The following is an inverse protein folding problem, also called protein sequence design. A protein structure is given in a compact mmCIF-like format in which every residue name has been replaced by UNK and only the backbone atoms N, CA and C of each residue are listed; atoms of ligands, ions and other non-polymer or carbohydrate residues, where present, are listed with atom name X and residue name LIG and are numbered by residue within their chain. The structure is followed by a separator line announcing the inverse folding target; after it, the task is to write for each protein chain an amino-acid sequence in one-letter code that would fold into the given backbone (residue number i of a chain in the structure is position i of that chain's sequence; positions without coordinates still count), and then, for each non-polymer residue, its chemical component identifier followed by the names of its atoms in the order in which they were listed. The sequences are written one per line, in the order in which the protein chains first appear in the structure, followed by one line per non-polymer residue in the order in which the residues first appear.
data_IF_055987261507
#
_entry.id   IF_055987261507
#
_cell.length_a   1.000
_cell.length_b   1.000
_cell.length_c   1.000
_cell.angle_alpha   90.00
_cell.angle_beta   90.00
_cell.angle_gamma   90.00
#
_symmetry.space_group_name_H-M   'P 1'
#
loop_
_entity.id
_entity.type
_entity.pdbx_description
1 polymer ?
#
# COMPACT_ATOMS: atom_id res chain seq x y z
N UNK A 1 -14.60 -8.67 -10.07
CA UNK A 1 -13.40 -9.32 -10.24
C UNK A 1 -12.36 -8.84 -9.50
N UNK A 2 -11.50 -8.58 -8.83
CA UNK A 2 -10.31 -7.90 -8.23
C UNK A 2 -9.10 -8.20 -9.03
N UNK A 3 -8.77 -6.96 -9.65
CA UNK A 3 -7.84 -7.36 -10.36
C UNK A 3 -6.74 -6.79 -9.59
N UNK A 4 -5.56 -7.29 -9.54
CA UNK A 4 -4.27 -7.28 -8.65
C UNK A 4 -2.89 -6.49 -9.32
N UNK A 5 -2.25 -5.79 -8.83
CA UNK A 5 -0.73 -5.27 -9.20
C UNK A 5 -0.06 -6.52 -10.08
N UNK A 6 0.14 -6.01 -11.01
CA UNK A 6 0.96 -6.94 -11.87
C UNK A 6 2.81 -6.50 -11.38
N UNK A 7 3.81 -7.08 -11.22
CA UNK A 7 4.73 -7.22 -10.58
C UNK A 7 6.12 -7.36 -12.04
N UNK A 8 7.12 -7.31 -12.70
CA UNK A 8 7.25 -7.45 -13.50
C UNK A 8 8.90 -7.01 -13.54
N UNK A 9 9.81 -7.76 -13.63
CA UNK A 9 11.30 -7.54 -13.85
C UNK A 9 11.61 -7.34 -15.14
N UNK A 10 12.23 -5.81 -15.28
CA UNK A 10 12.56 -5.13 -16.38
C UNK A 10 14.23 -4.58 -15.88
N UNK A 11 14.82 -4.76 -17.22
CA UNK A 11 16.43 -4.46 -17.15
C UNK A 11 16.50 -3.52 -15.90
N UNK A 12 17.30 -3.71 -15.18
CA UNK A 12 17.70 -3.26 -13.59
C UNK A 12 16.55 -2.08 -13.01
N UNK A 13 15.13 -2.57 -12.87
CA UNK A 13 13.99 -2.16 -12.72
C UNK A 13 13.07 -2.95 -12.41
N UNK A 14 11.99 -2.31 -11.14
CA UNK A 14 10.54 -3.25 -11.30
C UNK A 14 9.87 -2.88 -11.73
N UNK A 15 8.57 -2.96 -13.08
CA UNK A 15 7.58 -2.87 -13.46
C UNK A 15 6.64 -2.93 -12.52
N UNK A 16 5.46 -2.31 -12.25
CA UNK A 16 4.83 -2.12 -11.44
C UNK A 16 3.50 -1.62 -12.63
N UNK A 17 2.76 -2.69 -12.53
CA UNK A 17 1.52 -2.43 -13.74
C UNK A 17 0.09 -2.45 -12.79
N UNK A 18 -0.59 -1.45 -12.34
CA UNK A 18 -1.75 -1.15 -11.60
C UNK A 18 -2.85 -0.90 -12.19
N UNK A 19 -3.91 -1.33 -12.21
CA UNK A 19 -5.40 -1.34 -13.10
C UNK A 19 -6.11 -0.04 -12.54
N UNK A 20 -6.09 0.63 -13.47
CA UNK A 20 -7.22 2.16 -13.52
C UNK A 20 -8.31 2.03 -13.37
N UNK A 21 -9.17 1.12 -13.84
CA UNK A 21 -10.68 1.07 -14.42
C UNK A 21 -10.83 -0.14 -13.12
N UNK A 22 -11.08 -0.50 -12.37
CA UNK A 22 -11.40 -1.19 -11.05
C UNK A 22 -11.75 -0.51 -10.04
N UNK A 23 -12.56 0.35 -9.38
CA UNK A 23 -12.87 1.25 -8.59
C UNK A 23 -13.69 0.11 -7.27
N UNK A 24 -13.75 -1.31 -7.11
CA UNK A 24 -14.16 -1.96 -6.32
C UNK A 24 -13.11 -3.38 -5.84
N UNK A 25 -12.27 -2.68 -6.21
CA UNK A 25 -10.62 -3.86 -5.73
C UNK A 25 -9.99 -3.34 -4.67
N UNK A 26 -8.84 -3.57 -4.26
CA UNK A 26 -7.60 -3.59 -3.57
C UNK A 26 -6.78 -1.74 -3.99
N UNK A 27 -6.88 -1.40 -5.57
CA UNK A 27 -6.26 -0.82 -6.36
C UNK A 27 -7.72 0.01 -6.67
N UNK A 28 -7.59 1.25 -6.40
CA UNK A 28 -8.61 2.55 -6.51
C UNK A 28 -7.55 3.73 -7.00
N UNK A 29 -8.51 4.50 -7.72
CA UNK A 29 -7.70 5.80 -8.24
C UNK A 29 -8.81 6.53 -7.38
N UNK A 30 -8.21 7.32 -6.39
CA UNK A 30 -8.82 8.59 -5.69
C UNK A 30 -8.17 10.09 -6.12
N UNK A 31 -9.03 11.34 -5.91
CA UNK A 31 -8.52 12.57 -6.27
C UNK A 31 -8.72 12.87 -4.48
N UNK A 32 -7.54 13.41 -4.34
CA UNK A 32 -7.12 14.37 -3.25
C UNK A 32 -8.31 15.44 -3.19
N UNK A 33 -9.45 15.36 -2.21
CA UNK A 33 -10.25 16.86 -1.52
C UNK A 33 -9.47 17.87 -1.67
N UNK A 34 -9.68 19.38 -2.29
CA UNK A 34 -8.91 20.55 -2.01
C UNK A 34 -9.23 21.14 -0.08
N UNK A 35 -10.51 20.87 0.55
CA UNK A 35 -10.90 21.57 1.80
C UNK A 35 -10.19 20.29 2.99
N UNK A 36 -10.90 18.75 2.48
CA UNK A 36 -10.77 17.62 3.91
C UNK A 36 -9.58 16.94 3.60
N UNK A 37 -8.65 17.10 2.85
CA UNK A 37 -7.72 16.41 2.27
C UNK A 37 -7.86 14.43 2.29
N UNK A 38 -8.81 14.59 2.28
CA UNK A 38 -9.60 13.09 2.11
C UNK A 38 -9.65 12.72 0.61
N UNK A 39 -8.89 11.65 0.30
CA UNK A 39 -9.44 10.78 -0.98
C UNK A 39 -10.56 10.11 -1.10
N UNK A 40 -11.65 10.96 -2.36
CA UNK A 40 -12.88 10.75 -2.83
C UNK A 40 -12.58 9.80 -4.34
N UNK A 41 -13.09 8.63 -4.04
CA UNK A 41 -13.07 7.90 -5.19
C UNK A 41 -13.46 8.19 -6.73
N UNK A 42 -13.01 8.55 -7.64
CA UNK A 42 -13.46 8.91 -9.04
C UNK A 42 -13.43 7.58 -10.24
N UNK A 43 -14.14 7.91 -10.97
CA UNK A 43 -14.42 7.29 -12.42
C UNK A 43 -13.94 7.57 -13.86
N UNK A 44 -12.87 7.00 -13.97
CA UNK A 44 -11.70 7.63 -14.41
C UNK A 44 -11.44 7.27 -15.96
N UNK A 45 -12.90 6.67 -16.30
CA UNK A 45 -13.42 6.15 -18.04
C UNK A 45 -14.18 7.58 -17.82
N UNK A 46 -14.63 8.49 -17.54
CA UNK A 46 -15.74 9.52 -17.44
C UNK A 46 -14.81 10.90 -16.82
N UNK A 47 -14.04 11.09 -16.23
CA UNK A 47 -12.99 11.69 -15.39
C UNK A 47 -11.77 12.19 -16.03
N UNK A 48 -11.06 13.09 -16.28
CA UNK A 48 -9.84 13.12 -17.11
C UNK A 48 -9.05 13.13 -15.67
N UNK A 49 -7.83 12.68 -15.44
CA UNK A 49 -7.31 12.21 -14.70
C UNK A 49 -6.45 13.37 -14.02
N UNK A 50 -6.21 13.98 -13.06
CA UNK A 50 -5.29 15.27 -12.84
C UNK A 50 -4.10 15.08 -11.74
N UNK A 51 -3.04 15.79 -11.67
CA UNK A 51 -2.45 15.94 -10.59
C UNK A 51 -2.64 15.76 -9.23
N UNK A 52 -3.70 15.44 -8.82
CA UNK A 52 -4.52 15.76 -7.36
C UNK A 52 -4.75 14.21 -7.31
N UNK A 53 -4.87 13.24 -8.25
CA UNK A 53 -5.32 12.28 -8.43
C UNK A 53 -4.22 11.42 -7.94
N UNK A 54 -4.24 10.14 -8.04
CA UNK A 54 -3.70 8.87 -6.94
C UNK A 54 -4.19 7.91 -6.65
N UNK A 55 -3.13 6.53 -7.14
CA UNK A 55 -3.70 5.33 -6.53
C UNK A 55 -3.68 5.10 -5.83
N UNK A 56 -4.71 4.55 -4.73
CA UNK A 56 -4.79 3.73 -3.59
C UNK A 56 -4.70 2.59 -3.52
N UNK A 57 -3.77 1.73 -3.30
CA UNK A 57 -3.29 0.56 -3.30
C UNK A 57 -3.24 -0.12 -1.83
N UNK A 58 -4.40 -1.24 -1.76
CA UNK A 58 -3.77 -1.93 -0.35
C UNK A 58 -3.15 -3.25 -0.22
N UNK A 59 -1.91 -2.79 -0.63
CA UNK A 59 -0.65 -3.74 -0.53
C UNK A 59 -1.06 -4.59 0.73
N UNK A 60 -0.59 -5.95 -0.01
CA UNK A 60 -0.58 -7.26 1.00
C UNK A 60 1.23 -7.66 0.83
N UNK A 61 1.42 -9.26 1.58
CA UNK A 61 2.65 -9.38 1.33
C UNK A 61 2.56 -10.86 1.50
N UNK A 62 1.02 -11.82 1.69
CA UNK A 62 1.14 -13.23 1.56
C UNK A 62 -0.35 -13.24 1.10
N UNK A 63 -0.89 -13.93 0.69
CA UNK A 63 -2.07 -14.56 0.22
C UNK A 63 -2.64 -15.84 -0.11
N UNK A 64 -3.32 -16.93 -0.07
CA UNK A 64 -3.91 -18.19 -0.32
C UNK A 64 -3.19 -18.61 -1.40
N UNK A 65 -4.19 -17.46 -2.53
CA UNK A 65 -4.09 -18.08 -4.22
C UNK A 65 -3.87 -16.31 -4.93
N UNK A 66 -2.37 -16.49 -4.89
CA UNK A 66 -1.95 -15.01 -5.51
C UNK A 66 -2.01 -15.15 -6.54
N UNK A 67 -1.95 -14.13 -7.89
CA UNK A 67 -1.79 -14.74 -9.31
C UNK A 67 -0.29 -14.61 -9.60
N UNK A 68 -0.15 -15.25 -10.47
CA UNK A 68 1.38 -15.65 -11.14
C UNK A 68 2.54 -14.76 -11.28
N UNK A 69 1.73 -13.39 -11.53
CA UNK A 69 3.01 -12.19 -11.97
C UNK A 69 3.23 -11.54 -10.77
N UNK A 70 2.42 -11.83 -9.61
CA UNK A 70 2.95 -11.52 -8.16
C UNK A 70 3.60 -12.20 -6.84
N UNK A 71 3.22 -13.62 -7.57
CA UNK A 71 3.58 -14.51 -6.46
C UNK A 71 5.16 -14.47 -6.48
N UNK A 72 5.83 -14.81 -5.03
CA UNK A 72 6.89 -16.03 -4.89
C UNK A 72 6.68 -17.05 -4.09
N UNK A 73 7.35 -18.49 -4.76
CA UNK A 73 5.94 -19.77 -4.32
C UNK A 73 6.81 -20.37 -3.28
N UNK A 74 8.28 -19.58 -3.11
CA UNK A 74 9.37 -20.05 -2.12
C UNK A 74 9.31 -19.97 -0.76
N UNK A 75 8.30 -18.80 -0.91
CA UNK A 75 8.31 -17.76 0.35
C UNK A 75 6.51 -17.84 0.93
N UNK A 76 7.12 -18.59 2.15
CA UNK A 76 5.20 -18.88 2.79
C UNK A 76 5.41 -18.59 4.31
N UNK A 77 4.14 -17.92 4.38
CA UNK A 77 3.48 -17.37 5.81
C UNK A 77 2.14 -17.63 6.18
N UNK A 78 2.53 -18.57 7.54
CA UNK A 78 1.37 -19.35 7.79
C UNK A 78 0.60 -20.31 6.44
N UNK A 79 1.29 -20.93 5.78
CA UNK A 79 0.12 -21.40 4.85
C UNK A 79 -0.07 -20.66 3.24
N UNK A 80 0.22 -19.24 3.28
CA UNK A 80 -0.23 -18.75 2.91
C UNK A 80 1.33 -18.28 1.58
N UNK A 81 0.80 -17.90 0.05
CA UNK A 81 2.35 -17.76 -0.61
C UNK A 81 2.53 -16.10 -0.35
N UNK A 82 3.85 -15.97 -0.76
CA UNK A 82 4.59 -14.56 -0.50
C UNK A 82 3.79 -14.05 -2.25
N UNK A 83 3.50 -12.45 -1.51
CA UNK A 83 2.64 -11.86 -2.52
C UNK A 83 3.17 -10.48 -2.61
N UNK A 84 3.08 -9.53 -3.57
CA UNK A 84 3.24 -8.18 -3.57
C UNK A 84 4.26 -7.76 -2.86
N UNK A 85 4.13 -7.11 -1.94
CA UNK A 85 5.46 -6.65 -0.89
C UNK A 85 6.51 -7.75 -1.24
N UNK A 86 6.20 -9.24 -0.87
CA UNK A 86 7.40 -9.90 -1.08
C UNK A 86 7.80 -10.47 -1.64
N UNK A 87 6.95 -10.17 -3.40
CA UNK A 87 7.47 -9.89 -4.73
C UNK A 87 8.40 -8.78 -5.24
N UNK A 88 8.47 -7.12 -4.47
CA UNK A 88 8.88 -6.80 -4.75
C UNK A 88 10.24 -6.52 -3.52
N UNK A 89 10.19 -7.28 -2.82
CA UNK A 89 11.50 -7.25 -1.86
C UNK A 89 12.42 -8.50 -2.57
N UNK A 90 11.86 -9.34 -3.10
CA UNK A 90 12.61 -10.53 -3.14
C UNK A 90 13.43 -9.84 -4.81
N UNK A 91 12.59 -9.14 -5.41
CA UNK A 91 13.52 -9.10 -7.07
C UNK A 91 14.01 -7.96 -6.61
N UNK A 92 13.76 -7.14 -5.76
CA UNK A 92 14.32 -5.52 -5.40
C UNK A 92 15.63 -6.36 -5.14
N UNK A 93 16.10 -6.89 -4.46
CA UNK A 93 17.42 -7.86 -4.05
C UNK A 93 17.91 -8.14 -4.87
N UNK A 94 17.62 -8.88 -5.79
CA UNK A 94 17.82 -9.88 -7.02
C UNK A 94 18.66 -9.19 -7.88
N UNK A 95 17.60 -7.84 -7.69
CA UNK A 95 18.04 -6.55 -9.02
C UNK A 95 19.50 -5.44 -8.54
N UNK A 96 19.58 -5.73 -7.30
CA UNK A 96 20.50 -4.64 -6.39
C UNK A 96 20.24 -3.95 -6.38
N UNK A 97 18.99 -3.29 -6.73
CA UNK A 97 18.18 -2.01 -6.04
C UNK A 97 17.85 -1.95 -4.57
N UNK A 98 17.83 -3.04 -3.86
CA UNK A 98 17.88 -2.88 -2.61
C UNK A 98 19.09 -3.59 -1.99
N UNK A 99 19.93 -2.30 -1.62
CA UNK A 99 21.34 -2.82 -1.54
C UNK A 99 21.94 -3.39 -0.11
N UNK A 100 22.91 -4.20 0.48
CA UNK A 100 22.76 -4.59 1.67
C UNK A 100 23.06 -3.85 2.99
N UNK A 101 23.54 -2.52 2.21
CA UNK A 101 22.85 -1.44 3.71
C UNK A 101 21.37 -0.91 4.17
N UNK A 102 20.11 -1.30 3.00
CA UNK A 102 19.08 -1.03 3.23
C UNK A 102 18.36 -2.47 3.57
N UNK A 103 18.74 -3.10 3.46
CA UNK A 103 18.47 -4.62 4.18
C UNK A 103 18.59 -4.93 5.28
N UNK A 104 19.67 -3.89 6.12
CA UNK A 104 20.44 -4.03 7.06
C UNK A 104 19.75 -3.19 8.10
N UNK A 105 19.25 -1.48 7.40
CA UNK A 105 18.64 -0.65 7.54
C UNK A 105 16.66 -1.31 8.01
N UNK A 106 16.28 -2.02 7.20
CA UNK A 106 14.94 -2.40 7.22
C UNK A 106 15.23 -3.38 8.91
N UNK A 107 16.00 -4.55 8.67
CA UNK A 107 16.02 -5.97 9.73
C UNK A 107 16.29 -5.01 11.10
N UNK A 108 17.22 -3.52 11.08
CA UNK A 108 17.06 -2.92 12.24
C UNK A 108 16.09 -2.51 12.88
N UNK A 109 15.57 -1.77 12.02
CA UNK A 109 13.85 -1.63 12.28
C UNK A 109 13.08 -2.21 12.65
N UNK A 110 12.77 -3.02 11.88
CA UNK A 110 11.24 -4.15 12.18
C UNK A 110 11.93 -5.06 13.97
N UNK A 111 13.42 -4.80 14.43
CA UNK A 111 13.60 -5.56 15.28
C UNK A 111 13.50 -4.54 16.66
N UNK A 112 13.98 -3.27 16.12
CA UNK A 112 13.89 -2.16 17.17
C UNK A 112 12.48 -1.83 17.59
N UNK A 113 11.25 -2.52 16.46
CA UNK A 113 10.22 -2.27 17.08
C UNK A 113 9.16 -2.45 18.24
N UNK A 114 8.89 -2.25 19.07
CA UNK A 114 8.23 -2.82 20.53
C UNK A 114 6.63 -2.55 20.56
N UNK A 115 6.48 -3.51 21.31
CA UNK A 115 4.60 -3.54 21.36
C UNK A 115 4.06 -1.77 21.84
N UNK A 116 4.55 -1.17 22.29
CA UNK A 116 4.32 -0.24 22.85
C UNK A 116 4.15 0.77 21.42
N UNK A 117 5.16 1.27 20.29
CA UNK A 117 5.01 1.58 18.99
C UNK A 117 4.29 1.06 18.18
N UNK A 118 3.33 0.17 18.21
CA UNK A 118 2.05 -0.62 17.24
C UNK A 118 1.17 -0.01 17.52
N UNK A 119 0.21 0.39 16.41
CA UNK A 119 -0.47 1.12 15.97
C UNK A 119 -2.51 0.40 16.65
N UNK A 120 -2.57 -0.98 16.36
CA UNK A 120 -3.32 -1.67 16.48
C UNK A 120 -3.81 -1.75 18.09
N UNK A 121 -2.50 -1.88 18.92
CA UNK A 121 -2.15 -1.94 20.23
C UNK A 121 -2.52 -0.71 21.53
N UNK A 122 -2.37 0.50 20.76
CA UNK A 122 -1.51 1.35 21.49
C UNK A 122 -2.78 2.49 20.96
N UNK A 123 -3.56 2.84 19.85
CA UNK A 123 -4.47 3.48 19.35
C UNK A 123 -5.71 3.28 19.63
N UNK A 124 -6.92 4.63 19.68
CA UNK A 124 -8.27 3.95 20.03
C UNK A 124 -9.41 5.07 18.58
N UNK A 125 -10.35 4.49 18.71
CA UNK A 125 -11.64 5.05 17.70
C UNK A 125 -11.94 5.55 19.05
N UNK A 126 -12.37 6.61 19.08
CA UNK A 126 -13.22 8.01 19.29
C UNK A 126 -14.54 8.27 19.20
N UNK A 127 -15.49 8.32 19.93
CA UNK A 127 -16.59 8.62 19.49
C UNK A 127 -16.89 9.93 20.69
N UNK A 128 -17.46 10.99 20.08
CA UNK A 128 -17.68 12.46 20.85
C UNK A 128 -19.26 12.54 20.51
N UNK A 129 -19.71 13.10 21.50
CA UNK A 129 -21.22 13.16 21.18
C UNK A 129 -21.50 15.01 20.69
N UNK A 130 -21.75 15.31 19.46
CA UNK A 130 -21.68 16.69 19.04
C UNK A 130 -22.80 17.24 19.42
N UNK A 131 -23.65 16.75 20.28
CA UNK A 131 -24.60 17.83 21.05
C UNK A 131 -25.78 18.61 19.98
N UNK A 132 -26.26 17.68 19.10
CA UNK A 132 -26.81 18.12 18.25
C UNK A 132 -28.46 17.14 18.04
N UNK A 133 -29.36 17.36 17.96
CA UNK A 133 -30.04 16.56 17.32
C UNK A 133 -30.48 16.14 16.05
N UNK A 134 -31.25 15.33 14.88
CA UNK A 134 -31.65 15.54 14.05
C UNK A 134 -32.42 14.82 13.83
N UNK A 135 -33.33 15.00 12.83
CA UNK A 135 -35.10 14.78 12.60
C UNK A 135 -35.08 13.08 13.13
N UNK A 136 -36.46 13.14 13.78
CA UNK A 136 -36.67 12.05 14.32
C UNK A 136 -36.03 11.26 15.86
N UNK A 137 -35.99 12.19 16.41
CA UNK A 137 -35.21 12.26 17.72
C UNK A 137 -33.71 11.28 17.75
N UNK A 138 -33.25 11.33 16.64
CA UNK A 138 -31.97 10.65 16.46
C UNK A 138 -30.55 11.83 17.11
N UNK A 139 -29.84 11.37 17.67
CA UNK A 139 -28.41 12.23 18.27
C UNK A 139 -27.21 12.05 17.74
N UNK A 140 -26.96 12.93 17.13
CA UNK A 140 -25.28 13.29 16.31
C UNK A 140 -24.26 12.91 17.21
N UNK A 141 -23.56 11.86 16.61
CA UNK A 141 -22.07 11.48 17.28
C UNK A 141 -21.72 11.81 16.43
N UNK A 142 -19.53 12.15 16.48
CA UNK A 142 -18.45 11.57 15.74
C UNK A 142 -17.79 11.22 16.19
N UNK A 143 -17.31 10.32 14.92
CA UNK A 143 -16.28 9.16 15.26
C UNK A 143 -15.45 9.50 14.73
N UNK A 144 -14.16 10.34 15.25
CA UNK A 144 -12.63 9.76 15.03
C UNK A 144 -11.52 8.89 14.83
N UNK A 145 -10.75 8.82 14.27
CA UNK A 145 -9.96 7.37 13.32
C UNK A 145 -8.59 8.04 13.55
N UNK A 146 -7.84 7.11 13.97
CA UNK A 146 -6.56 7.51 13.74
C UNK A 146 -5.80 7.57 12.20
N UNK A 147 -5.22 8.18 11.96
CA UNK A 147 -4.37 7.94 10.26
C UNK A 147 -3.49 8.51 10.05
N UNK A 148 -2.28 8.02 9.79
CA UNK A 148 -0.69 7.98 9.82
C UNK A 148 -0.36 8.51 8.39
N UNK A 149 0.20 9.33 8.08
CA UNK A 149 0.14 9.20 6.41
C UNK A 149 2.28 9.66 6.60
N UNK A 150 3.12 9.28 6.27
CA UNK A 150 4.29 9.23 5.42
C UNK A 150 4.44 9.69 3.85
N UNK A 151 4.76 11.33 3.56
CA UNK A 151 4.76 11.78 2.50
C UNK A 151 6.00 11.47 1.54
N UNK A 152 6.33 10.95 0.46
CA UNK A 152 7.15 10.85 -0.25
C UNK A 152 6.97 11.30 -1.78
N UNK A 153 6.72 12.65 -1.63
CA UNK A 153 6.07 13.30 -3.02
C UNK A 153 6.93 13.10 -4.09
N UNK A 154 8.30 13.86 -3.42
CA UNK A 154 9.57 13.60 -4.78
C UNK A 154 9.86 12.50 -5.48
N UNK A 155 9.41 11.28 -4.37
CA UNK A 155 9.80 9.97 -5.05
C UNK A 155 8.35 9.06 -5.33
N UNK A 156 7.46 10.04 -5.65
CA UNK A 156 5.92 9.95 -6.16
C UNK A 156 5.40 9.15 -5.62
N UNK A 157 5.47 8.79 -4.41
CA UNK A 157 4.28 8.20 -3.37
C UNK A 157 3.99 8.65 -2.22
N UNK A 158 2.92 8.36 -1.09
CA UNK A 158 2.81 8.55 0.32
C UNK A 158 2.23 7.13 0.57
N UNK A 159 2.38 6.80 2.14
CA UNK A 159 1.89 5.71 2.26
C UNK A 159 0.92 6.04 3.65
N UNK A 160 -0.46 5.56 3.82
CA UNK A 160 -1.76 5.63 4.98
C UNK A 160 -1.91 4.36 5.71
N UNK A 161 -1.85 4.85 6.61
CA UNK A 161 -2.10 3.09 7.59
C UNK A 161 -3.49 4.41 8.57
N UNK A 162 -4.64 3.30 8.11
CA UNK A 162 -5.82 3.37 8.55
C UNK A 162 -6.28 2.24 9.63
N UNK A 163 -7.25 2.55 10.76
CA UNK A 163 -7.64 1.73 11.53
C UNK A 163 -9.09 1.44 11.84
N UNK A 164 -9.19 0.24 11.42
CA UNK A 164 -10.81 0.16 11.21
C UNK A 164 -11.02 -0.81 12.17
N UNK A 165 -12.04 -1.14 12.76
CA UNK A 165 -13.06 -2.07 13.83
C UNK A 165 -12.97 -3.14 12.52
N UNK A 166 -12.09 -4.86 13.10
CA UNK A 166 -12.03 -6.30 12.85
C UNK A 166 -13.75 -6.28 12.46
N UNK A 167 -13.95 -6.78 10.91
CA UNK A 167 -14.75 -7.59 10.81
C UNK A 167 -16.13 -8.70 11.74
N UNK A 168 -15.11 -9.58 12.07
CA UNK A 168 -15.31 -10.96 12.67
C UNK A 168 -14.57 -11.13 13.97
N UNK A 169 -14.05 -10.08 14.51
CA UNK A 169 -13.68 -10.22 15.76
C UNK A 169 -13.32 -8.95 16.56
N UNK A 170 -12.99 -8.95 17.68
CA UNK A 170 -12.26 -7.78 18.38
C UNK A 170 -11.15 -7.08 18.23
N UNK A 171 -11.33 -5.76 18.24
CA UNK A 171 -10.25 -4.98 18.53
C UNK A 171 -10.12 -4.28 17.03
N UNK A 172 -8.89 -3.42 16.82
CA UNK A 172 -8.87 -2.77 15.60
C UNK A 172 -8.10 -3.69 14.63
N UNK A 173 -8.58 -3.13 13.14
CA UNK A 173 -7.59 -3.73 12.17
C UNK A 173 -6.63 -2.21 11.26
N UNK A 174 -5.65 -2.21 11.22
CA UNK A 174 -4.62 -1.43 10.48
C UNK A 174 -4.76 -2.12 9.45
N UNK A 175 -4.53 -0.96 8.43
CA UNK A 175 -4.74 -1.31 6.91
C UNK A 175 -3.11 -0.28 6.24
N UNK A 176 -2.82 -1.12 5.33
CA UNK A 176 -1.74 -0.50 4.67
C UNK A 176 -2.01 -0.22 3.90
N UNK A 177 -2.04 1.47 3.27
CA UNK A 177 -2.15 1.75 1.49
C UNK A 177 -1.06 2.31 1.22
N UNK A 178 -0.15 1.70 -0.05
CA UNK A 178 0.52 2.21 -0.73
C UNK A 178 -0.22 3.12 -2.00
N UNK A 179 0.18 4.54 -1.74
CA UNK A 179 -0.65 5.74 -2.28
C UNK A 179 0.59 6.19 -3.65
N UNK A 180 0.69 6.12 -5.24
CA UNK A 180 1.11 6.26 -6.12
C UNK A 180 0.24 7.27 -6.61
N UNK A 181 1.17 8.81 -7.12
CA UNK A 181 0.63 10.38 -7.88
C UNK A 181 0.57 9.73 -9.51
N UNK A 182 -0.79 9.84 -9.60
CA UNK A 182 -1.17 9.53 -11.38
C UNK A 182 0.04 10.19 -12.46
N UNK A 183 0.53 11.33 -11.68
CA UNK A 183 2.00 12.39 -12.59
C UNK A 183 3.12 11.13 -12.62
N UNK A 184 3.30 10.29 -11.71
CA UNK A 184 4.74 9.19 -11.35
C UNK A 184 4.07 7.55 -12.71
N UNK A 185 2.96 8.25 -13.27
CA UNK A 185 2.60 6.61 -13.79
C UNK A 185 2.98 7.06 -15.81
N UNK A 186 3.11 5.95 -15.90
CA UNK A 186 3.02 5.92 -17.67
C UNK A 186 2.02 4.69 -18.64
N UNK A 187 1.62 5.14 -19.73
CA UNK A 187 0.89 4.03 -20.20
C UNK A 187 1.68 3.25 -20.52
N UNK A 188 1.37 2.29 -21.35
CA UNK A 188 1.97 1.06 -22.08
C UNK A 188 3.40 1.90 -23.52
N UNK A 189 2.45 3.04 -23.64
CA UNK A 189 3.60 3.91 -24.67
C UNK A 189 4.19 4.98 -23.68
N UNK A 190 4.82 4.63 -22.62
CA UNK A 190 5.12 5.91 -22.24
C UNK A 190 4.69 7.28 -22.11
N UNK A 191 3.42 7.32 -22.25
CA UNK A 191 2.82 8.75 -22.22
C UNK A 191 2.08 9.01 -20.52
N UNK A 192 2.30 10.40 -20.37
CA UNK A 192 1.36 10.69 -19.21
C UNK A 192 -0.15 9.86 -19.25
N UNK A 193 -0.91 10.01 -18.21
CA UNK A 193 -2.16 10.27 -18.17
C UNK A 193 -2.81 11.53 -17.72
N UNK A 194 -2.29 12.56 -17.13
CA UNK A 194 -2.56 14.14 -17.22
C UNK A 194 -3.21 14.09 -18.20
N UNK A 195 -4.61 15.04 -18.13
CA UNK A 195 -5.58 15.87 -19.00
C UNK A 195 -5.79 14.61 -19.84
N UNK A 196 -5.90 13.66 -19.82
CA UNK A 196 -6.93 12.56 -20.91
C UNK A 196 -7.65 11.53 -19.48
N UNK A 197 -8.66 10.73 -20.23
CA UNK A 197 -9.75 9.75 -19.26
C UNK A 197 -8.63 8.33 -19.60
N UNK A 198 -9.22 7.22 -18.32
CA UNK A 198 -8.60 6.05 -18.77
C UNK A 198 -9.50 5.34 -20.16
N UNK A 199 -8.52 4.80 -20.58
CA UNK A 199 -9.04 4.02 -21.77
C UNK A 199 -9.78 2.28 -20.77
N UNK A 200 -10.46 1.30 -21.39
CA UNK A 200 -10.85 0.12 -20.93
C UNK A 200 -9.91 -0.93 -20.51
N UNK A 201 -9.80 -0.79 -19.16
CA UNK A 201 -9.15 -2.19 -18.81
C UNK A 201 -7.53 -1.34 -18.66
N UNK A 202 -7.52 -0.08 -18.50
CA UNK A 202 -6.39 0.35 -18.58
C UNK A 202 -5.58 0.55 -17.59
N UNK A 203 -4.12 0.27 -17.58
CA UNK A 203 -3.17 -0.61 -16.63
C UNK A 203 -2.09 1.31 -16.49
N UNK A 204 -2.00 1.97 -15.32
CA UNK A 204 -0.84 2.66 -15.21
C UNK A 204 0.53 1.92 -14.70
N UNK A 205 1.56 2.37 -15.35
CA UNK A 205 2.97 1.72 -15.12
C UNK A 205 3.60 2.80 -14.35
N UNK A 206 4.00 1.99 -13.03
CA UNK A 206 4.95 2.48 -11.89
C UNK A 206 6.29 2.02 -12.58
N UNK A 207 7.58 2.72 -12.31
CA UNK A 207 9.03 2.14 -12.33
C UNK A 207 9.39 1.93 -10.95
N UNK A 208 9.87 1.03 -10.57
CA UNK A 208 10.62 1.06 -9.43
C UNK A 208 12.18 1.21 -9.61
N UNK A 209 12.98 2.05 -9.20
CA UNK A 209 14.72 1.47 -9.60
C UNK A 209 15.63 2.11 -8.40
N UNK A 210 16.85 2.55 -8.34
CA UNK A 210 17.53 2.76 -7.01
C UNK A 210 17.31 4.49 -6.72
N UNK A 211 16.94 4.63 -7.51
CA UNK A 211 16.23 6.35 -7.30
C UNK A 211 15.42 6.44 -6.52
N UNK A 212 13.65 5.54 -6.11
CA UNK A 212 12.84 5.69 -5.44
C UNK A 212 12.73 4.12 -4.83
N UNK A 213 13.72 3.41 -4.15
CA UNK A 213 13.56 2.42 -3.67
C UNK A 213 13.23 2.19 -2.04
N UNK A 214 13.29 3.70 -1.93
CA UNK A 214 12.44 4.13 -0.72
C UNK A 214 10.88 3.61 -0.27
N UNK A 215 10.41 3.46 -1.67
CA UNK A 215 9.01 2.88 -1.58
C UNK A 215 8.52 1.45 -1.03
N UNK A 216 9.92 0.64 -0.89
CA UNK A 216 9.64 -0.63 -0.70
C UNK A 216 9.88 -0.90 0.98
N UNK A 217 10.90 0.21 1.46
CA UNK A 217 11.38 0.19 2.84
C UNK A 217 10.37 0.67 3.45
N UNK A 218 9.62 1.88 2.92
CA UNK A 218 8.59 2.34 3.99
C UNK A 218 7.12 1.51 4.31
N UNK A 219 7.02 1.11 2.80
CA UNK A 219 6.20 -0.17 2.87
C UNK A 219 6.55 -1.55 4.34
N UNK A 220 7.86 -1.57 4.38
CA UNK A 220 8.03 -2.50 5.56
C UNK A 220 7.95 -1.95 6.32
N UNK A 221 8.05 -0.68 7.09
CA UNK A 221 8.12 0.08 7.87
C UNK A 221 6.56 0.01 8.58
N UNK A 222 5.68 0.26 7.22
CA UNK A 222 4.42 0.91 7.66
C UNK A 222 3.85 -0.69 8.20
N UNK A 223 3.94 -2.18 7.47
CA UNK A 223 3.73 -3.13 7.77
C UNK A 223 4.56 -2.99 9.75
N UNK A 224 5.74 -3.34 9.91
CA UNK A 224 6.39 -3.71 11.22
C UNK A 224 5.22 -2.56 12.21
N UNK A 225 4.81 -1.44 12.10
CA UNK A 225 4.41 -0.61 13.04
C UNK A 225 3.16 -1.05 13.06
N UNK A 226 2.39 -1.41 12.06
CA UNK A 226 0.68 -1.51 11.87
C UNK A 226 0.09 -2.20 13.45
N UNK A 227 0.92 -3.57 13.72
CA UNK A 227 0.37 -4.42 14.71
C UNK A 227 1.38 -5.20 15.14
N UNK A 228 1.59 -5.81 16.33
CA UNK A 228 2.49 -6.92 16.89
C UNK A 228 2.41 -8.12 15.80
N UNK A 229 1.23 -8.19 15.20
CA UNK A 229 0.72 -9.50 14.57
C UNK A 229 1.68 -9.32 12.89
N UNK A 230 1.48 -8.04 12.75
CA UNK A 230 2.26 -7.49 11.06
C UNK A 230 3.67 -7.52 10.98
N UNK A 231 4.00 -6.92 12.57
CA UNK A 231 5.53 -6.91 12.76
C UNK A 231 6.16 -8.69 12.93
N UNK A 232 5.53 -9.06 13.60
CA UNK A 232 6.40 -10.72 13.15
C UNK A 232 5.80 -11.36 12.01
N UNK A 233 4.67 -11.16 10.97
CA UNK A 233 4.85 -12.00 10.03
C UNK A 233 5.82 -11.02 9.21
N UNK A 234 6.00 -9.65 9.01
CA UNK A 234 6.90 -8.99 8.16
C UNK A 234 8.42 -9.59 8.40
N UNK A 235 8.92 -9.37 9.89
CA UNK A 235 10.26 -10.04 10.21
C UNK A 235 10.41 -11.38 9.05
N UNK A 236 8.83 -12.66 9.63
CA UNK A 236 9.31 -14.01 8.86
C UNK A 236 9.88 -13.93 7.33
N UNK A 237 8.54 -13.43 6.90
CA UNK A 237 9.06 -12.80 4.93
C UNK A 237 10.28 -12.28 4.87
N UNK A 238 10.46 -11.54 5.46
CA UNK A 238 11.70 -10.88 5.32
C UNK A 238 13.16 -11.62 5.53
N UNK A 239 13.05 -12.72 6.67
CA UNK A 239 14.29 -13.04 6.94
C UNK A 239 14.38 -13.95 5.89
N UNK A 240 13.05 -15.00 5.48
CA UNK A 240 12.59 -15.65 4.22
C UNK A 240 13.70 -15.19 3.27
N UNK A 241 12.93 -14.61 2.52
CA UNK A 241 13.49 -13.38 1.57
C UNK A 241 15.16 -13.10 0.96
N UNK A 242 15.91 -12.72 2.54
CA UNK A 242 16.82 -12.64 2.78
C UNK A 242 17.73 -13.96 2.40
N UNK A 243 17.69 -14.99 3.36
CA UNK A 243 18.39 -16.22 2.97
C UNK A 243 17.88 -16.53 1.40
N UNK A 244 16.80 -16.69 0.50
CA UNK A 244 16.05 -17.53 -0.41
C UNK A 244 16.30 -16.51 -1.99
N UNK A 245 16.45 -15.23 -1.46
CA UNK A 245 16.75 -13.81 -2.87
C UNK A 245 18.04 -13.00 -2.97
N UNK A 246 18.32 -13.62 -1.71
CA UNK A 246 20.05 -13.06 -1.99
C UNK A 246 21.05 -13.70 -3.61
N UNK A 247 21.55 -14.06 -3.94
CA UNK A 247 22.44 -14.25 -5.09
C UNK A 247 23.88 -15.05 -3.96
#
# INVERSE_FOLDING_TARGET
MNIPAKIEVGKGKLIVKLPLTNPTGKIRVKRRGKVSNYGIPIATRKEVLRETDYIEWQISYATDNPPIESKVENIILNGQIGFELTKLLCEGIKLGILSSSDIQEMEIFINDVNREDTLEENEEILREDARHEVKGGFKKFVEKAPLFIKNNKEKGYFIEIILRHKQRAVGLQAMVYLCIYIDNLKDKYGKPFIGRTADSKEFGIFEITFQNKEIIIDVVKAFAIASWQHRNDVKSIFNQVVIKCKK
#
